data_IF_751482185942
#
_entry.id   IF_751482185942
#
_cell.length_a   1.000
_cell.length_b   1.000
_cell.length_c   1.000
_cell.angle_alpha   90.00
_cell.angle_beta   90.00
_cell.angle_gamma   90.00
#
_symmetry.space_group_name_H-M   'P 1'
#
loop_
_entity.id
_entity.type
_entity.pdbx_description
1 polymer ?
#
# COMPACT_ATOMS: atom_id res chain seq x y z
N UNK A 1 -5.38 31.24 6.30
CA UNK A 1 -4.11 32.06 6.07
C UNK A 1 -3.69 32.53 7.38
N UNK A 2 -4.66 32.76 8.12
CA UNK A 2 -4.53 33.19 9.73
C UNK A 2 -3.83 31.92 10.45
N UNK A 3 -4.27 30.47 10.48
CA UNK A 3 -3.82 29.59 11.22
C UNK A 3 -2.31 28.78 11.26
N UNK A 4 -1.45 29.16 10.00
CA UNK A 4 -0.25 28.73 9.49
C UNK A 4 0.77 29.77 10.15
N UNK A 5 0.10 31.07 10.07
CA UNK A 5 1.27 32.26 10.98
C UNK A 5 0.85 31.75 12.49
N UNK A 6 0.04 31.39 12.65
CA UNK A 6 -0.75 30.95 14.18
C UNK A 6 0.33 29.34 14.51
N UNK A 7 0.50 28.67 13.62
CA UNK A 7 1.35 27.43 13.93
C UNK A 7 2.93 27.77 14.08
N UNK A 8 3.09 28.91 13.14
CA UNK A 8 4.76 28.66 13.26
C UNK A 8 5.17 29.65 14.43
N UNK A 9 4.13 30.27 15.12
CA UNK A 9 4.31 31.34 16.02
C UNK A 9 3.94 30.69 17.60
N UNK A 10 3.12 29.33 17.36
CA UNK A 10 3.01 28.31 18.37
C UNK A 10 3.84 27.31 18.45
N UNK A 11 4.81 27.14 17.62
CA UNK A 11 5.93 26.25 17.21
C UNK A 11 6.99 26.78 18.25
N UNK A 12 7.17 28.52 18.10
CA UNK A 12 8.76 28.70 18.76
C UNK A 12 7.90 29.10 19.82
N UNK A 13 6.85 29.47 20.90
CA UNK A 13 7.01 29.30 21.95
C UNK A 13 6.77 27.84 22.83
N UNK A 14 6.43 26.84 21.83
CA UNK A 14 6.41 25.62 22.10
C UNK A 14 7.93 25.09 23.06
N UNK A 15 8.71 25.57 21.67
CA UNK A 15 9.79 25.69 21.59
C UNK A 15 10.49 25.93 23.07
N UNK A 16 10.45 27.42 23.43
CA UNK A 16 10.46 28.10 24.32
C UNK A 16 10.24 27.70 25.69
N UNK A 17 9.08 27.06 25.91
CA UNK A 17 8.46 26.67 27.01
C UNK A 17 9.49 25.26 27.22
N UNK A 18 9.85 24.17 26.37
CA UNK A 18 10.00 23.01 26.93
C UNK A 18 11.69 23.60 26.60
N UNK A 19 12.35 24.63 26.35
CA UNK A 19 13.54 24.51 26.53
C UNK A 19 14.29 23.74 25.64
N UNK A 20 13.76 23.51 24.36
CA UNK A 20 14.74 22.61 23.62
C UNK A 20 14.72 24.22 22.54
N UNK A 21 16.16 23.64 21.58
CA UNK A 21 16.10 24.48 20.08
C UNK A 21 15.23 24.33 19.38
N UNK A 22 14.77 25.08 18.16
CA UNK A 22 14.26 24.95 17.12
C UNK A 22 14.67 24.00 16.43
N UNK A 23 14.24 23.38 15.55
CA UNK A 23 14.14 22.64 14.54
C UNK A 23 14.05 23.28 13.46
N UNK A 24 15.06 23.88 11.97
CA UNK A 24 14.85 24.14 11.14
C UNK A 24 14.04 23.74 10.24
N UNK A 25 13.81 22.37 10.25
CA UNK A 25 12.79 21.18 9.44
C UNK A 25 11.17 21.62 9.26
N UNK A 26 11.24 21.72 10.88
CA UNK A 26 9.77 22.28 10.95
C UNK A 26 9.27 23.61 10.41
N UNK A 27 9.77 24.60 10.58
CA UNK A 27 10.25 26.10 10.17
C UNK A 27 9.78 26.08 8.32
N UNK A 28 10.97 25.13 7.98
CA UNK A 28 10.91 24.75 6.26
C UNK A 28 8.70 24.19 5.49
N UNK A 29 9.34 23.22 6.63
CA UNK A 29 7.52 22.42 5.94
C UNK A 29 6.61 23.18 6.50
N UNK A 30 6.46 24.08 7.39
CA UNK A 30 5.25 25.17 7.22
C UNK A 30 5.18 25.70 6.54
N UNK A 31 6.41 26.63 5.86
CA UNK A 31 6.36 27.36 4.80
C UNK A 31 6.04 26.73 3.39
N UNK A 32 6.42 25.35 3.27
CA UNK A 32 6.14 24.67 2.11
C UNK A 32 4.42 24.60 2.40
N UNK A 33 3.94 24.32 3.51
CA UNK A 33 2.81 23.66 3.47
C UNK A 33 1.39 24.77 3.11
N UNK A 34 2.20 26.05 3.49
CA UNK A 34 1.98 27.22 3.07
C UNK A 34 1.61 27.66 1.78
N UNK A 35 2.60 27.67 1.18
CA UNK A 35 2.62 27.53 -0.26
C UNK A 35 1.74 26.54 -0.86
N UNK A 36 1.37 24.59 -0.70
CA UNK A 36 0.77 24.15 -1.26
C UNK A 36 -0.43 24.84 -1.03
N UNK A 37 -1.00 25.14 0.46
CA UNK A 37 -2.75 25.62 0.87
C UNK A 37 -3.19 27.07 -0.18
N UNK A 38 -1.69 27.45 -0.51
CA UNK A 38 -2.10 28.55 -1.37
C UNK A 38 -2.19 28.31 -2.63
N UNK A 39 -1.72 27.40 -3.21
CA UNK A 39 -1.73 26.38 -4.67
C UNK A 39 -3.41 26.24 -4.37
N UNK A 40 -3.79 24.85 -3.62
CA UNK A 40 -4.93 24.65 -3.57
C UNK A 40 -6.27 25.47 -3.63
N UNK A 41 -5.88 26.43 -2.65
CA UNK A 41 -7.10 27.56 -2.67
C UNK A 41 -7.62 28.36 -4.02
N UNK A 42 -5.91 28.89 -5.04
CA UNK A 42 -6.47 29.01 -6.09
C UNK A 42 -7.30 27.80 -7.63
N UNK A 43 -7.11 26.27 -6.57
CA UNK A 43 -7.68 25.67 -7.51
C UNK A 43 -9.05 25.14 -7.37
N UNK A 44 -9.38 25.47 -6.30
CA UNK A 44 -10.87 25.59 -5.93
C UNK A 44 -10.98 24.44 -4.95
N UNK A 45 -9.90 23.89 -4.42
CA UNK A 45 -10.07 23.13 -3.18
C UNK A 45 -10.32 23.62 -1.74
N UNK A 46 -11.34 23.84 -1.54
CA UNK A 46 -11.88 24.87 0.05
C UNK A 46 -11.30 23.97 1.03
N UNK A 47 -10.68 22.65 1.13
CA UNK A 47 -10.09 21.58 2.13
C UNK A 47 -9.15 22.32 2.95
N UNK A 48 -9.34 22.85 4.46
CA UNK A 48 -8.33 23.69 5.21
C UNK A 48 -7.82 23.03 5.79
N UNK A 49 -8.25 21.68 5.56
CA UNK A 49 -6.57 20.37 5.98
C UNK A 49 -5.68 20.76 5.51
N UNK A 50 -4.81 20.24 6.55
CA UNK A 50 -2.82 20.74 6.72
C UNK A 50 -2.41 19.10 7.00
N UNK A 51 -0.89 19.38 5.94
CA UNK A 51 -0.60 17.64 6.15
C UNK A 51 0.92 18.10 6.90
N UNK A 52 1.08 17.95 7.44
CA UNK A 52 2.64 17.28 8.07
C UNK A 52 3.12 16.69 7.66
N UNK A 53 4.48 16.95 6.82
CA UNK A 53 5.53 16.40 6.07
C UNK A 53 6.59 16.05 6.66
N UNK A 54 6.86 15.58 7.53
CA UNK A 54 8.23 15.57 8.58
C UNK A 54 8.88 14.11 8.35
N UNK A 55 8.52 13.63 7.41
CA UNK A 55 9.54 12.69 6.59
C UNK A 55 11.24 12.81 6.72
N UNK A 56 11.86 12.00 7.51
CA UNK A 56 13.21 11.56 7.66
C UNK A 56 13.96 11.58 6.36
N UNK A 57 13.43 10.98 5.33
CA UNK A 57 14.69 11.18 4.12
C UNK A 57 13.86 12.07 3.41
N UNK A 58 13.41 13.53 3.77
CA UNK A 58 13.32 14.31 2.76
C UNK A 58 14.36 15.27 2.42
N UNK A 59 14.28 15.85 1.21
CA UNK A 59 14.98 17.14 1.05
C UNK A 59 15.39 17.61 0.87
N UNK A 60 14.36 18.35 1.65
CA UNK A 60 14.85 19.53 2.96
C UNK A 60 15.49 19.52 4.07
N UNK A 61 15.47 18.35 4.59
CA UNK A 61 15.88 17.92 5.71
C UNK A 61 17.53 17.93 5.64
N UNK A 62 18.13 18.86 6.25
CA UNK A 62 19.21 19.66 6.40
C UNK A 62 20.28 19.54 7.69
N UNK A 63 19.69 19.00 8.78
CA UNK A 63 19.95 18.71 9.86
C UNK A 63 20.17 17.52 9.78
N UNK A 64 19.18 16.87 11.44
CA UNK A 64 18.99 16.17 12.34
C UNK A 64 17.85 15.49 12.19
N UNK A 65 17.56 13.96 12.18
CA UNK A 65 16.02 13.45 12.27
C UNK A 65 15.27 13.67 13.11
N UNK A 66 13.74 13.65 13.13
CA UNK A 66 13.29 14.04 13.79
C UNK A 66 13.78 12.44 15.53
N UNK A 67 13.43 13.42 16.70
CA UNK A 67 13.75 12.24 17.54
C UNK A 67 12.56 12.37 18.69
N UNK A 68 12.74 11.67 19.94
CA UNK A 68 11.65 11.34 20.90
C UNK A 68 11.43 13.44 21.48
N UNK A 69 12.27 14.06 21.34
CA UNK A 69 11.80 15.44 21.91
C UNK A 69 11.18 16.40 20.76
N UNK A 70 11.35 15.72 19.95
CA UNK A 70 10.35 16.66 18.34
C UNK A 70 9.20 15.84 18.69
N UNK A 71 9.19 14.97 19.34
CA UNK A 71 7.20 14.35 19.40
C UNK A 71 6.58 14.89 20.65
N UNK A 72 7.52 14.87 21.76
CA UNK A 72 7.14 15.90 22.70
C UNK A 72 6.64 17.67 22.45
N UNK A 73 7.15 17.79 21.46
CA UNK A 73 6.77 19.38 20.86
C UNK A 73 5.86 19.34 19.57
N UNK A 74 5.80 18.09 18.95
CA UNK A 74 4.36 17.45 18.43
C UNK A 74 3.48 17.74 19.04
N UNK A 75 3.71 17.12 20.45
CA UNK A 75 2.28 16.93 21.10
C UNK A 75 1.44 18.21 21.64
N UNK A 76 2.44 18.90 22.18
CA UNK A 76 2.63 20.33 22.64
C UNK A 76 1.76 21.08 21.58
N UNK A 77 2.44 21.04 20.19
CA UNK A 77 1.91 21.98 19.52
C UNK A 77 0.45 21.84 18.69
N UNK A 78 0.25 20.31 18.74
CA UNK A 78 -1.12 19.76 18.20
C UNK A 78 -2.32 19.04 19.09
N UNK A 79 -2.12 19.40 20.45
CA UNK A 79 -2.76 19.16 21.52
C UNK A 79 -4.47 19.78 20.94
N UNK A 80 -4.09 20.96 20.96
CA UNK A 80 -5.46 21.62 20.36
C UNK A 80 -5.89 21.93 18.97
N UNK A 81 -5.05 21.16 18.11
CA UNK A 81 -5.24 20.93 16.80
C UNK A 81 -6.64 20.45 16.26
N UNK A 82 -6.85 21.71 15.02
CA UNK A 82 -8.62 21.57 14.57
C UNK A 82 -8.18 21.53 12.95
N UNK A 83 -7.12 21.85 12.19
CA UNK A 83 -7.18 21.28 11.14
C UNK A 83 -5.82 20.49 10.13
N UNK A 84 -4.85 20.20 11.23
CA UNK A 84 -3.49 18.72 11.04
C UNK A 84 -4.44 17.78 10.66
N UNK A 85 -4.47 17.25 9.83
CA UNK A 85 -5.53 15.74 9.84
C UNK A 85 -4.30 14.23 9.21
N UNK A 86 -3.38 14.94 8.72
CA UNK A 86 -2.18 14.20 8.43
C UNK A 86 -0.95 14.53 9.07
N UNK A 87 -0.34 13.67 9.50
CA UNK A 87 0.70 13.35 10.42
C UNK A 87 2.01 12.15 9.66
N UNK A 88 3.25 12.75 8.71
CA UNK A 88 4.10 11.84 7.83
C UNK A 88 5.70 12.27 8.91
N UNK A 89 6.26 10.97 9.64
CA UNK A 89 6.67 11.12 10.47
C UNK A 89 7.56 9.79 10.17
N UNK A 90 7.84 9.48 9.04
CA UNK A 90 8.40 8.22 8.50
C UNK A 90 10.09 8.42 8.60
N UNK A 91 10.85 7.31 8.22
CA UNK A 91 11.96 7.56 8.34
C UNK A 91 13.07 8.38 9.31
N UNK A 92 12.55 8.60 10.64
CA UNK A 92 12.70 9.13 12.04
C UNK A 92 13.68 8.55 12.99
N UNK A 93 14.24 9.16 13.65
CA UNK A 93 14.66 8.53 15.22
C UNK A 93 13.46 8.25 16.49
N UNK A 94 12.74 7.76 15.82
CA UNK A 94 11.56 7.89 17.24
C UNK A 94 11.57 6.84 17.62
N UNK A 95 12.02 6.47 18.86
CA UNK A 95 11.75 5.46 19.95
C UNK A 95 9.88 5.48 20.43
N UNK A 96 10.43 4.09 21.68
CA UNK A 96 9.16 3.82 22.30
C UNK A 96 8.60 5.04 23.05
N UNK A 97 9.86 5.82 23.31
CA UNK A 97 9.61 6.99 24.16
C UNK A 97 8.96 8.24 23.65
N UNK A 98 9.19 8.33 22.06
CA UNK A 98 8.12 9.37 21.40
C UNK A 98 7.38 9.04 21.16
N UNK A 99 6.56 7.60 20.48
CA UNK A 99 5.81 7.05 20.70
C UNK A 99 4.77 7.87 21.44
N UNK A 100 5.03 7.48 22.57
CA UNK A 100 4.05 7.61 23.92
C UNK A 100 3.61 9.08 24.05
N UNK A 101 4.63 10.32 23.10
CA UNK A 101 3.79 11.70 23.19
C UNK A 101 2.51 11.28 21.87
N UNK A 102 3.05 10.66 21.06
CA UNK A 102 2.15 10.46 19.78
C UNK A 102 0.99 10.06 20.05
N UNK A 103 1.29 9.04 20.73
CA UNK A 103 -0.16 7.93 21.54
C UNK A 103 -0.90 9.12 22.64
N UNK A 104 -0.50 9.98 23.58
CA UNK A 104 -1.07 10.91 24.24
C UNK A 104 -1.92 11.93 22.92
N UNK A 105 -1.18 12.49 21.93
CA UNK A 105 -1.96 13.16 20.76
C UNK A 105 -2.98 12.19 20.43
N UNK A 106 -3.06 11.06 20.19
CA UNK A 106 -4.24 10.43 19.60
C UNK A 106 -5.24 10.67 20.47
N UNK A 107 -5.06 10.60 21.98
CA UNK A 107 -6.35 10.13 22.86
C UNK A 107 -6.95 11.32 23.79
N UNK A 108 -6.68 12.76 22.60
CA UNK A 108 -6.68 14.15 23.29
C UNK A 108 -7.33 14.71 21.87
N UNK A 109 -7.09 14.12 20.84
CA UNK A 109 -7.32 14.65 19.77
C UNK A 109 -7.81 14.00 18.57
N UNK A 110 -9.15 14.01 17.68
CA UNK A 110 -9.80 13.00 17.01
C UNK A 110 -10.09 13.94 15.42
N UNK A 111 -9.07 15.22 14.90
CA UNK A 111 -8.82 15.30 14.00
C UNK A 111 -7.96 14.76 13.30
N UNK A 112 -7.32 14.08 13.74
CA UNK A 112 -5.74 13.87 13.05
C UNK A 112 -6.52 12.47 12.60
N UNK A 113 -6.51 12.24 10.73
CA UNK A 113 -6.81 11.03 10.27
C UNK A 113 -5.99 10.21 9.65
N UNK A 114 -4.88 10.42 9.84
CA UNK A 114 -3.56 9.56 9.18
C UNK A 114 -2.01 10.05 9.88
N UNK A 115 -1.76 8.52 10.57
CA UNK A 115 -0.59 8.60 11.16
C UNK A 115 0.30 8.03 10.47
N UNK A 116 1.78 8.35 9.72
CA UNK A 116 2.68 7.35 9.37
C UNK A 116 4.51 7.84 10.15
N UNK A 117 3.99 6.47 10.27
CA UNK A 117 5.40 6.32 11.55
C UNK A 117 6.64 4.79 11.19
N UNK A 118 6.11 4.79 9.72
CA UNK A 118 6.80 4.18 9.21
C UNK A 118 8.68 3.80 9.19
N UNK A 119 9.38 2.82 9.34
CA UNK A 119 10.76 2.71 9.58
C UNK A 119 11.23 3.99 10.38
N UNK A 120 11.14 3.59 11.65
CA UNK A 120 11.44 4.01 13.05
C UNK A 120 11.83 3.50 13.83
N UNK A 121 12.08 3.69 15.23
CA UNK A 121 13.16 2.76 16.31
C UNK A 121 12.16 2.46 17.06
N UNK A 122 10.88 2.55 17.42
CA UNK A 122 9.76 1.89 18.28
C UNK A 122 9.90 0.47 18.21
N UNK A 123 9.27 -0.22 19.43
CA UNK A 123 9.06 -1.82 19.35
C UNK A 123 8.35 -2.24 19.73
N UNK A 124 7.61 -2.94 20.81
CA UNK A 124 6.85 -3.54 21.10
C UNK A 124 5.95 -2.26 22.02
N UNK A 125 6.75 -1.61 23.33
CA UNK A 125 5.97 -0.95 23.96
C UNK A 125 5.44 0.68 23.52
N UNK A 126 6.01 1.07 22.07
CA UNK A 126 5.09 2.13 21.44
C UNK A 126 4.51 1.24 20.91
N UNK A 127 4.25 0.16 20.06
CA UNK A 127 2.96 -0.36 19.96
C UNK A 127 1.80 -0.59 20.85
N UNK A 128 2.44 -0.91 22.01
CA UNK A 128 1.15 -1.11 23.14
C UNK A 128 0.72 0.12 23.63
N UNK A 129 1.09 0.98 23.40
CA UNK A 129 0.79 2.67 23.82
C UNK A 129 -0.02 3.11 22.71
N UNK A 130 0.06 3.02 21.61
CA UNK A 130 -0.63 3.17 20.25
C UNK A 130 -1.69 2.15 20.50
N UNK A 131 -1.74 0.68 20.17
CA UNK A 131 -3.31 0.37 20.77
C UNK A 131 -3.96 0.97 21.80
N UNK A 132 -3.22 1.23 22.89
CA UNK A 132 -4.55 2.26 23.90
C UNK A 132 -4.86 3.07 23.82
N UNK A 133 -4.26 4.07 23.08
CA UNK A 133 -4.98 5.31 22.60
C UNK A 133 -5.88 4.90 21.66
N UNK A 134 -5.76 3.96 20.22
CA UNK A 134 -6.59 3.75 19.76
C UNK A 134 -7.82 2.63 20.13
N UNK A 135 -7.72 2.60 21.16
CA UNK A 135 -8.97 1.52 22.17
C UNK A 135 -10.30 3.07 21.98
N UNK A 136 -9.58 4.37 22.26
CA UNK A 136 -10.76 5.55 22.75
C UNK A 136 -10.67 6.72 21.46
N UNK A 137 -9.51 6.62 20.67
CA UNK A 137 -9.63 7.20 19.90
C UNK A 137 -10.68 7.01 18.66
N UNK A 138 -10.95 7.98 17.79
CA UNK A 138 -12.08 8.08 17.21
C UNK A 138 -12.03 9.14 15.46
N UNK A 139 -10.95 9.48 15.27
CA UNK A 139 -10.40 10.11 14.58
C UNK A 139 -9.58 9.50 13.42
N UNK A 140 -8.96 8.64 13.57
CA UNK A 140 -7.13 8.03 13.20
C UNK A 140 -8.36 7.06 12.62
N UNK A 141 -7.94 7.01 11.08
CA UNK A 141 -8.74 6.10 9.90
C UNK A 141 -7.63 5.43 9.11
N UNK A 142 -6.04 6.39 8.75
CA UNK A 142 -5.03 5.46 8.62
C UNK A 142 -3.86 5.62 9.04
N UNK A 143 -3.17 4.23 9.51
CA UNK A 143 -1.97 4.08 10.62
C UNK A 143 -0.77 3.07 9.81
N UNK A 144 0.20 3.89 9.86
CA UNK A 144 1.23 3.38 9.11
C UNK A 144 2.45 2.99 10.07
N UNK A 145 3.05 1.81 10.56
CA UNK A 145 3.87 1.23 11.68
C UNK A 145 4.99 0.43 10.64
N UNK A 146 4.66 0.09 9.70
CA UNK A 146 5.65 -0.62 8.88
C UNK A 146 7.38 -0.51 8.66
N UNK A 147 8.20 -1.40 8.47
CA UNK A 147 10.05 -1.34 9.00
C UNK A 147 9.95 -1.02 10.74
N UNK A 148 9.29 -1.27 11.67
CA UNK A 148 9.30 -1.23 12.84
C UNK A 148 9.39 -2.46 13.37
N UNK A 149 10.72 -2.46 15.05
CA UNK A 149 10.40 -3.72 15.14
C UNK A 149 9.55 -3.85 16.37
N UNK A 150 8.58 -4.26 16.41
CA UNK A 150 6.60 -4.02 17.08
C UNK A 150 7.08 -5.38 17.35
N UNK A 151 7.45 -6.91 16.82
CA UNK A 151 7.33 -7.82 17.08
C UNK A 151 6.40 -8.60 17.31
N UNK A 152 6.01 -9.98 17.85
CA UNK A 152 5.07 -10.98 18.09
C UNK A 152 3.99 -10.43 19.26
N UNK A 153 4.35 -9.70 20.39
CA UNK A 153 3.82 -8.93 21.38
C UNK A 153 3.12 -7.81 21.23
N UNK A 154 3.77 -6.94 20.25
CA UNK A 154 3.25 -5.68 19.57
C UNK A 154 1.88 -6.00 18.92
N UNK A 155 2.49 -6.91 17.89
CA UNK A 155 1.65 -7.38 17.30
C UNK A 155 -0.15 -8.18 17.55
N UNK A 156 0.24 -8.70 18.98
CA UNK A 156 -0.96 -8.95 19.67
C UNK A 156 -1.96 -7.82 20.05
N UNK A 157 -0.92 -6.48 20.83
CA UNK A 157 -1.49 -5.70 21.51
C UNK A 157 -2.46 -4.98 20.44
N UNK A 158 -1.66 -4.34 18.84
CA UNK A 158 -2.66 -4.38 18.24
C UNK A 158 -3.81 -5.52 17.27
N UNK A 159 -3.90 -6.35 17.66
CA UNK A 159 -5.13 -7.23 17.50
C UNK A 159 -5.86 -6.86 18.36
N UNK A 160 -5.61 -6.67 19.25
CA UNK A 160 -6.91 -6.74 20.38
C UNK A 160 -7.06 -5.60 20.37
N UNK A 161 -6.51 -4.06 20.11
CA UNK A 161 -6.87 -2.89 19.40
C UNK A 161 -7.78 -2.73 18.11
N UNK A 162 -7.47 -3.84 17.24
CA UNK A 162 -8.69 -3.58 16.27
C UNK A 162 -10.12 -4.81 16.70
N UNK A 163 -9.81 -5.61 17.71
CA UNK A 163 -11.63 -6.09 18.19
C UNK A 163 -12.22 -4.92 18.79
N UNK A 164 -11.62 -3.61 18.96
CA UNK A 164 -12.24 -2.67 19.96
C UNK A 164 -12.66 -1.48 19.33
N UNK A 165 -11.37 -0.78 18.06
CA UNK A 165 -11.57 0.19 17.05
C UNK A 165 -12.65 -0.08 16.52
N UNK A 166 -13.57 0.98 15.82
CA UNK A 166 -14.20 0.99 15.13
C UNK A 166 -14.10 2.14 13.91
N UNK A 167 -13.19 2.55 13.93
CA UNK A 167 -12.91 3.93 13.30
C UNK A 167 -11.56 3.79 12.26
N UNK A 168 -10.54 2.92 12.44
CA UNK A 168 -9.22 2.78 11.78
C UNK A 168 -9.84 2.18 10.38
N UNK A 169 -9.40 2.24 9.55
CA UNK A 169 -9.66 1.86 8.24
C UNK A 169 -8.50 1.33 7.30
N UNK A 170 -7.35 1.91 7.18
CA UNK A 170 -6.22 1.57 6.90
C UNK A 170 -4.99 0.68 7.89
N UNK A 171 -4.47 0.22 7.91
CA UNK A 171 -3.33 -0.57 8.78
C UNK A 171 -2.30 -1.57 8.30
N UNK A 172 -0.98 -0.43 8.32
CA UNK A 172 0.12 -1.05 7.58
C UNK A 172 0.94 -1.51 8.57
N UNK A 173 1.51 -3.05 9.01
CA UNK A 173 1.94 -3.37 9.63
C UNK A 173 3.28 -4.48 9.08
N UNK A 174 3.67 -4.13 7.97
CA UNK A 174 4.25 -4.74 6.86
C UNK A 174 5.48 -4.55 7.56
N UNK A 175 6.66 -5.99 8.03
CA UNK A 175 7.79 -5.89 8.05
C UNK A 175 8.72 -5.14 9.24
N UNK A 176 7.54 -5.87 10.30
CA UNK A 176 7.52 -5.64 11.60
C UNK A 176 8.09 -6.67 12.64
N UNK A 177 8.48 -7.77 12.01
CA UNK A 177 8.72 -8.79 12.57
C UNK A 177 7.84 -9.87 13.63
N UNK A 178 6.32 -9.57 12.82
CA UNK A 178 5.31 -10.53 13.30
C UNK A 178 5.45 -11.80 13.20
N UNK A 179 5.06 -12.69 14.20
CA UNK A 179 5.40 -13.92 14.33
C UNK A 179 3.71 -14.93 13.86
N UNK A 180 4.21 -15.80 13.73
CA UNK A 180 3.00 -17.33 13.82
C UNK A 180 1.50 -16.75 14.69
N UNK A 181 1.53 -16.50 15.64
CA UNK A 181 0.81 -16.29 16.89
C UNK A 181 0.20 -14.92 16.56
N UNK A 182 0.80 -13.61 16.48
CA UNK A 182 0.18 -12.14 16.13
C UNK A 182 -0.46 -12.00 14.86
N UNK A 183 -0.07 -12.56 13.95
CA UNK A 183 -0.21 -13.05 12.75
C UNK A 183 -1.76 -13.72 12.70
N UNK A 184 -1.95 -15.23 13.22
CA UNK A 184 -3.16 -15.59 13.49
C UNK A 184 -4.16 -14.68 14.00
N UNK A 185 -3.87 -13.73 15.22
CA UNK A 185 -4.54 -13.15 16.14
C UNK A 185 -5.12 -11.84 15.31
N UNK A 186 -4.65 -11.72 14.58
CA UNK A 186 -4.83 -9.99 13.59
C UNK A 186 -6.13 -10.72 12.29
N UNK A 187 -5.76 -11.87 12.05
CA UNK A 187 -6.75 -13.01 11.17
C UNK A 187 -8.32 -13.10 11.99
N UNK A 188 -7.95 -13.56 13.08
CA UNK A 188 -8.87 -14.09 13.83
C UNK A 188 -10.10 -12.97 14.17
N UNK A 189 -9.52 -11.85 15.01
CA UNK A 189 -9.97 -10.44 15.15
C UNK A 189 -10.66 -9.53 13.91
N UNK A 190 -10.36 -9.67 12.65
CA UNK A 190 -11.13 -9.26 11.48
C UNK A 190 -12.45 -10.47 11.25
N UNK A 191 -12.52 -11.36 11.44
CA UNK A 191 -13.79 -12.27 11.42
C UNK A 191 -15.11 -11.43 11.98
N UNK A 192 -14.16 -10.59 12.70
CA UNK A 192 -15.89 -9.43 13.74
C UNK A 192 -15.72 -7.92 12.99
N UNK A 193 -14.23 -7.47 12.44
CA UNK A 193 -14.12 -5.86 12.70
C UNK A 193 -14.98 -5.70 11.29
N UNK A 194 -15.70 -4.89 11.56
CA UNK A 194 -16.66 -4.29 10.05
C UNK A 194 -15.95 -3.16 9.55
N UNK A 195 -14.79 -2.38 10.04
CA UNK A 195 -13.89 -1.21 9.45
C UNK A 195 -12.94 -0.91 8.86
N UNK A 196 -11.97 -2.10 9.35
CA UNK A 196 -10.81 -2.17 8.31
C UNK A 196 -11.22 -2.72 7.03
N UNK A 197 -10.47 -1.79 6.07
CA UNK A 197 -10.73 -1.79 4.74
C UNK A 197 -9.18 -2.43 4.05
N UNK A 198 -8.18 -2.19 4.41
CA UNK A 198 -6.79 -2.11 3.83
C UNK A 198 -6.45 -2.62 4.68
N UNK A 199 -5.14 -3.46 4.96
CA UNK A 199 -4.58 -4.65 5.49
C UNK A 199 -2.74 -4.90 4.86
N UNK A 200 -2.26 -4.28 5.40
CA UNK A 200 -0.81 -4.85 4.74
C UNK A 200 -0.17 -5.57 6.19
N UNK A 201 0.38 -6.73 5.87
CA UNK A 201 1.09 -7.67 7.16
C UNK A 201 2.66 -8.51 5.91
N UNK A 202 3.05 -7.81 4.83
CA UNK A 202 4.16 -8.07 4.14
C UNK A 202 5.31 -8.82 5.07
N UNK A 203 5.81 -9.83 4.78
CA UNK A 203 7.32 -9.91 5.25
C UNK A 203 6.84 -10.40 6.64
N UNK A 204 6.15 -11.16 7.66
CA UNK A 204 6.15 -11.42 8.52
C UNK A 204 7.49 -12.49 8.83
N UNK A 205 7.83 -12.89 10.15
CA UNK A 205 8.75 -13.87 10.31
C UNK A 205 8.12 -15.29 10.34
N UNK A 206 7.59 -16.29 9.90
CA UNK A 206 7.04 -17.33 9.52
C UNK A 206 7.98 -18.56 9.93
N UNK A 207 7.89 -19.15 11.18
CA UNK A 207 8.65 -20.88 11.14
C UNK A 207 8.09 -22.01 10.61
N UNK A 208 6.43 -21.80 10.18
CA UNK A 208 5.88 -23.25 10.54
C UNK A 208 5.63 -23.59 8.41
N UNK A 209 5.66 -25.26 8.52
CA UNK A 209 5.60 -25.08 6.98
C UNK A 209 4.00 -25.74 6.75
N UNK A 210 3.33 -25.81 8.06
CA UNK A 210 1.97 -25.88 7.69
C UNK A 210 0.76 -24.91 7.12
N UNK A 211 1.41 -23.55 6.67
CA UNK A 211 0.73 -22.49 6.11
C UNK A 211 -0.65 -21.83 6.95
N UNK A 212 -0.74 -22.33 8.28
CA UNK A 212 -0.81 -21.91 9.34
C UNK A 212 -2.43 -20.52 9.40
N UNK A 213 -1.14 -19.47 9.40
CA UNK A 213 -1.41 -17.95 9.13
C UNK A 213 -1.98 -17.89 7.72
N UNK A 214 -1.94 -18.71 6.64
CA UNK A 214 -2.68 -18.47 5.38
C UNK A 214 -4.32 -19.17 5.55
N UNK A 215 -4.67 -20.45 6.17
CA UNK A 215 -5.70 -21.21 6.46
C UNK A 215 -6.67 -19.69 7.31
N UNK A 216 -6.32 -19.14 8.34
CA UNK A 216 -6.48 -18.05 9.24
C UNK A 216 -7.03 -16.76 8.01
N UNK A 217 -6.35 -16.69 7.52
CA UNK A 217 -6.29 -15.37 6.70
C UNK A 217 -7.96 -15.96 5.31
N UNK A 218 -7.65 -16.78 5.09
CA UNK A 218 -8.86 -17.67 4.39
C UNK A 218 -10.28 -17.55 4.89
N UNK A 219 -10.14 -18.28 6.26
CA UNK A 219 -11.25 -18.79 7.22
C UNK A 219 -12.17 -17.33 6.90
N UNK A 220 -11.06 -16.13 7.59
CA UNK A 220 -11.57 -14.59 7.81
C UNK A 220 -12.05 -14.40 6.45
N UNK A 221 -11.67 -14.16 5.34
CA UNK A 221 -11.82 -13.57 4.26
C UNK A 221 -13.70 -14.60 3.83
N UNK A 222 -13.69 -15.79 4.42
CA UNK A 222 -15.04 -16.27 3.93
C UNK A 222 -16.28 -15.30 4.59
N UNK A 223 -15.69 -14.75 6.08
CA UNK A 223 -17.09 -13.87 6.31
C UNK A 223 -17.22 -12.53 6.23
N UNK A 224 -15.89 -11.94 6.16
CA UNK A 224 -15.62 -10.69 6.21
C UNK A 224 -16.24 -9.94 5.05
N UNK A 225 -16.93 -8.83 5.43
CA UNK A 225 -17.32 -8.35 4.01
C UNK A 225 -17.09 -6.31 4.18
N UNK A 226 -15.47 -6.67 4.69
CA UNK A 226 -15.46 -4.75 4.83
C UNK A 226 -14.20 -4.86 4.13
N UNK A 227 -13.48 -6.24 4.44
CA UNK A 227 -11.74 -5.68 3.52
C UNK A 227 -11.90 -5.61 2.20
N UNK A 228 -11.42 -4.75 1.81
CA UNK A 228 -11.28 -4.19 0.32
C UNK A 228 -9.82 -4.92 -0.18
N UNK A 229 -9.08 -4.74 0.88
CA UNK A 229 -6.93 -4.29 0.09
C UNK A 229 -6.77 -5.64 1.42
N UNK A 230 -5.91 -6.68 0.80
CA UNK A 230 -5.09 -7.31 1.43
C UNK A 230 -3.78 -7.62 1.17
N UNK A 231 -2.14 -7.66 1.96
CA UNK A 231 -1.52 -7.67 0.57
C UNK A 231 -0.93 -8.93 1.64
N UNK A 232 0.16 -9.93 1.62
CA UNK A 232 -0.07 -11.33 2.03
C UNK A 232 2.02 -11.68 1.27
N UNK A 233 2.28 -10.41 1.04
CA UNK A 233 3.73 -10.50 0.13
C UNK A 233 4.65 -11.67 1.13
N UNK A 234 5.46 -12.14 0.90
CA UNK A 234 6.68 -12.82 1.97
C UNK A 234 5.88 -13.87 2.66
N UNK A 235 4.79 -14.35 2.31
CA UNK A 235 3.95 -15.16 3.13
C UNK A 235 4.05 -16.45 3.39
N UNK A 236 5.21 -16.91 2.58
CA UNK A 236 5.32 -18.21 2.72
C UNK A 236 4.27 -18.78 2.26
N UNK A 237 3.12 -18.63 1.30
CA UNK A 237 2.40 -19.62 1.00
C UNK A 237 2.79 -20.48 -0.55
N UNK A 238 2.52 -21.43 -0.32
CA UNK A 238 2.64 -22.74 -1.01
C UNK A 238 1.34 -23.35 -2.26
N UNK A 239 0.89 -23.92 -2.92
CA UNK A 239 -0.18 -24.55 -3.51
C UNK A 239 -0.98 -25.16 -2.42
N UNK A 240 -1.28 -25.16 -0.94
CA UNK A 240 -1.94 -25.70 -0.55
C UNK A 240 -2.52 -24.10 0.36
N UNK A 241 -2.05 -23.41 0.43
CA UNK A 241 -2.12 -22.08 1.25
C UNK A 241 -3.32 -21.30 -0.03
N UNK A 242 -2.54 -21.17 -1.10
CA UNK A 242 -3.35 -21.02 -2.65
C UNK A 242 -4.84 -21.63 -2.41
N UNK A 243 -4.86 -22.67 -2.86
CA UNK A 243 -6.33 -23.47 -2.41
C UNK A 243 -7.02 -23.32 -1.44
N UNK A 244 -6.71 -23.16 -0.30
CA UNK A 244 -7.44 -22.44 1.37
C UNK A 244 -8.09 -21.44 0.88
N UNK A 245 -7.15 -20.19 0.17
CA UNK A 245 -7.66 -18.98 0.34
C UNK A 245 -8.86 -18.95 -1.44
N UNK A 246 -8.45 -20.10 -2.30
CA UNK A 246 -9.44 -19.78 -3.32
C UNK A 246 -10.78 -20.40 -3.04
N UNK A 247 -10.77 -21.50 -2.13
CA UNK A 247 -12.08 -22.16 -1.52
C UNK A 247 -13.00 -20.75 -0.12
N UNK A 248 -12.16 -19.98 0.01
CA UNK A 248 -12.96 -19.50 0.83
C UNK A 248 -13.05 -18.09 0.31
N UNK A 249 -12.53 -17.83 -0.93
CA UNK A 249 -12.95 -16.34 -1.91
C UNK A 249 -13.77 -16.46 -2.45
N UNK A 250 -14.27 -17.59 -2.95
CA UNK A 250 -15.57 -17.94 -3.90
C UNK A 250 -16.82 -17.11 -3.53
N UNK A 251 -16.99 -16.53 -2.81
CA UNK A 251 -18.11 -16.12 -2.05
C UNK A 251 -17.80 -14.50 -1.45
N UNK A 252 -16.48 -14.07 -1.51
CA UNK A 252 -16.38 -12.80 -1.30
C UNK A 252 -16.56 -11.74 -2.35
N UNK A 253 -17.53 -10.85 -1.77
CA UNK A 253 -17.11 -9.56 -2.89
C UNK A 253 -17.17 -8.58 -2.18
N UNK A 254 -15.77 -8.29 -1.41
CA UNK A 254 -15.78 -7.26 -0.58
C UNK A 254 -14.55 -7.02 -1.25
N UNK A 255 -13.49 -7.74 -1.11
CA UNK A 255 -11.81 -8.04 -1.47
C UNK A 255 -11.77 -7.65 -3.01
N UNK A 256 -10.95 -6.41 -3.18
CA UNK A 256 -11.00 -5.66 -4.29
C UNK A 256 -9.06 -6.28 -4.98
N UNK A 257 -8.68 -6.07 -4.30
CA UNK A 257 -7.41 -6.12 -4.07
C UNK A 257 -6.48 -7.49 -3.36
N UNK A 258 -5.24 -8.16 -3.88
CA UNK A 258 -5.35 -9.31 -3.16
C UNK A 258 -3.89 -9.28 -3.66
N UNK A 259 -2.51 -9.01 -2.86
CA UNK A 259 -1.39 -9.44 -3.21
C UNK A 259 -0.92 -10.40 -2.60
N UNK A 260 -0.32 -11.39 -3.47
CA UNK A 260 0.14 -13.02 -3.32
C UNK A 260 1.68 -13.17 -4.00
N UNK A 261 2.11 -11.73 -3.94
CA UNK A 261 3.82 -11.55 -4.77
C UNK A 261 4.93 -12.16 -3.76
N UNK A 262 6.00 -12.93 -4.33
CA UNK A 262 6.90 -13.14 -3.35
C UNK A 262 6.43 -14.31 -2.56
N UNK A 263 5.61 -15.06 -3.10
CA UNK A 263 5.24 -16.57 -2.22
C UNK A 263 5.81 -17.46 -3.23
N UNK A 264 5.43 -18.74 -3.02
CA UNK A 264 5.92 -20.05 -3.36
C UNK A 264 4.78 -20.35 -4.16
N UNK A 265 3.63 -19.96 -5.04
CA UNK A 265 2.77 -20.43 -5.73
C UNK A 265 2.93 -20.97 -6.86
N UNK A 266 2.75 -22.07 -7.23
CA UNK A 266 2.62 -23.22 -8.29
C UNK A 266 1.64 -22.75 -9.56
N UNK A 267 1.65 -23.38 -10.77
CA UNK A 267 0.96 -23.67 -11.54
C UNK A 267 -0.56 -24.82 -10.69
N UNK A 268 -0.14 -25.14 -9.53
CA UNK A 268 -1.34 -26.51 -9.61
C UNK A 268 -2.11 -25.06 -8.21
N UNK A 269 -1.57 -24.36 -7.71
CA UNK A 269 -1.93 -23.49 -6.59
C UNK A 269 -2.80 -22.37 -7.53
N UNK A 270 -2.09 -21.51 -8.63
CA UNK A 270 -2.79 -21.14 -9.37
C UNK A 270 -4.10 -21.45 -10.30
N UNK A 271 -4.36 -22.82 -10.55
CA UNK A 271 -5.28 -23.15 -11.16
C UNK A 271 -6.72 -23.19 -10.15
N UNK A 272 -6.39 -23.06 -8.86
CA UNK A 272 -7.19 -22.90 -7.87
C UNK A 272 -8.07 -21.70 -7.65
N UNK A 273 -6.72 -20.62 -7.69
CA UNK A 273 -7.45 -19.03 -8.02
C UNK A 273 -7.54 -19.14 -9.64
N UNK A 274 -7.76 -19.76 -10.37
CA UNK A 274 -8.28 -19.53 -11.66
C UNK A 274 -9.51 -19.76 -11.25
N UNK A 275 -10.45 -20.47 -10.72
CA UNK A 275 -11.58 -20.77 -10.35
C UNK A 275 -12.06 -20.00 -9.72
N UNK A 276 -12.12 -19.01 -8.64
CA UNK A 276 -12.14 -17.64 -7.95
C UNK A 276 -12.79 -16.94 -9.17
N UNK A 277 -11.58 -16.49 -10.09
CA UNK A 277 -11.72 -15.26 -11.20
C UNK A 277 -13.02 -15.97 -12.05
N UNK A 278 -12.95 -17.02 -12.30
CA UNK A 278 -14.05 -17.73 -13.31
C UNK A 278 -15.43 -17.44 -12.60
N UNK A 279 -15.55 -17.51 -10.90
CA UNK A 279 -16.67 -16.89 -10.35
C UNK A 279 -17.22 -15.29 -10.16
N UNK A 280 -16.31 -14.35 -11.12
CA UNK A 280 -16.22 -13.29 -10.91
C UNK A 280 -16.41 -12.67 -9.31
N UNK A 281 -15.64 -13.01 -8.45
CA UNK A 281 -15.74 -12.50 -7.26
C UNK A 281 -15.24 -11.23 -7.27
N UNK A 282 -15.29 -10.40 -5.95
CA UNK A 282 -15.10 -8.49 -6.28
C UNK A 282 -13.48 -8.39 -6.86
N UNK A 283 -12.41 -9.48 -6.59
CA UNK A 283 -11.10 -8.79 -7.11
C UNK A 283 -10.93 -7.81 -8.17
N UNK A 284 -10.21 -7.16 -8.15
CA UNK A 284 -9.96 -6.47 -9.11
C UNK A 284 -8.92 -6.31 -9.82
N UNK A 285 -8.17 -6.39 -8.70
CA UNK A 285 -6.54 -6.42 -8.63
C UNK A 285 -5.84 -7.58 -7.88
N UNK A 286 -5.29 -8.73 -8.67
CA UNK A 286 -4.21 -10.00 -8.87
C UNK A 286 -2.96 -9.53 -8.30
N UNK A 287 -2.08 -9.54 -7.85
CA UNK A 287 -0.42 -9.56 -7.54
C UNK A 287 -0.32 -11.09 -7.90
N UNK A 288 -0.20 -11.66 -8.56
CA UNK A 288 1.18 -13.43 -8.33
C UNK A 288 2.78 -13.13 -8.78
N UNK A 289 3.03 -11.44 -8.74
CA UNK A 289 4.54 -11.80 -9.32
C UNK A 289 5.45 -12.30 -8.72
N UNK A 290 6.51 -12.66 -9.00
CA UNK A 290 7.58 -13.46 -8.00
C UNK A 290 7.08 -14.90 -7.70
N UNK A 291 6.37 -16.01 -8.49
CA UNK A 291 6.11 -17.21 -7.85
C UNK A 291 6.27 -18.25 -8.90
N UNK A 292 5.85 -19.34 -9.16
CA UNK A 292 6.31 -20.16 -10.08
C UNK A 292 5.13 -20.62 -11.03
N UNK A 293 4.24 -19.82 -11.54
CA UNK A 293 3.11 -19.91 -12.13
C UNK A 293 3.45 -21.36 -13.88
N UNK A 294 4.54 -20.42 -13.98
CA UNK A 294 4.71 -21.10 -15.41
C UNK A 294 3.78 -21.07 -16.87
N UNK A 295 4.02 -21.84 -17.69
CA UNK A 295 2.81 -22.05 -18.46
C UNK A 295 2.09 -22.33 -18.38
N UNK A 296 1.92 -23.56 -17.83
CA UNK A 296 0.26 -23.73 -17.64
C UNK A 296 -0.32 -23.35 -16.25
N UNK A 297 0.16 -22.18 -15.28
CA UNK A 297 -0.40 -21.32 -14.46
C UNK A 297 -0.84 -20.24 -15.27
N UNK A 298 -0.40 -20.02 -16.26
CA UNK A 298 -0.85 -18.79 -17.12
C UNK A 298 -1.68 -19.31 -18.03
N UNK A 299 -2.12 -20.46 -18.27
CA UNK A 299 -3.20 -20.69 -19.34
C UNK A 299 -4.11 -20.76 -18.78
N UNK A 300 -4.13 -20.84 -17.13
CA UNK A 300 -5.45 -20.98 -16.23
C UNK A 300 -5.26 -19.96 -15.86
N UNK A 301 -4.89 -19.17 -15.77
CA UNK A 301 -5.26 -17.29 -15.34
C UNK A 301 -6.01 -16.90 -16.97
N UNK A 302 -5.66 -17.08 -18.02
CA UNK A 302 -5.76 -16.96 -19.47
C UNK A 302 -7.02 -17.25 -19.60
N UNK A 303 -7.70 -18.38 -19.42
CA UNK A 303 -8.65 -19.26 -19.88
C UNK A 303 -9.84 -18.75 -19.04
N UNK A 304 -9.76 -18.48 -17.62
CA UNK A 304 -10.61 -17.80 -16.72
C UNK A 304 -11.07 -16.48 -16.92
N UNK A 305 -9.70 -15.55 -17.18
CA UNK A 305 -9.91 -13.98 -18.15
C UNK A 305 -10.75 -14.12 -18.94
N UNK A 306 -10.42 -15.16 -20.26
CA UNK A 306 -11.19 -14.96 -21.81
C UNK A 306 -12.57 -15.04 -21.77
N UNK A 307 -12.61 -16.36 -20.90
CA UNK A 307 -14.09 -16.98 -21.28
C UNK A 307 -15.17 -16.56 -20.32
N UNK A 308 -14.48 -16.52 -18.64
CA UNK A 308 -15.54 -16.30 -17.90
C UNK A 308 -15.79 -14.98 -16.69
N UNK A 309 -13.96 -14.11 -16.50
CA UNK A 309 -13.98 -13.04 -16.10
C UNK A 309 -14.11 -11.26 -16.52
N UNK A 310 -15.24 -11.09 -15.69
CA UNK A 310 -15.39 -9.46 -15.96
C UNK A 310 -15.20 -8.76 -15.01
N UNK A 311 -14.34 -8.82 -14.11
CA UNK A 311 -13.86 -7.91 -13.18
C UNK A 311 -12.79 -8.26 -13.17
N UNK A 312 -11.96 -8.72 -12.91
CA UNK A 312 -10.26 -8.11 -12.96
C UNK A 312 -9.73 -6.76 -13.91
N UNK A 313 -9.72 -5.91 -13.46
CA UNK A 313 -9.12 -4.87 -14.08
C UNK A 313 -7.31 -5.05 -14.47
N UNK A 314 -6.80 -5.51 -13.22
CA UNK A 314 -4.86 -5.06 -13.19
C UNK A 314 -4.78 -6.68 -13.11
N UNK A 315 -4.04 -7.69 -13.95
CA UNK A 315 -3.27 -8.48 -13.72
C UNK A 315 -1.62 -8.58 -13.52
N UNK A 316 -0.84 -8.88 -12.54
CA UNK A 316 0.98 -8.69 -12.59
C UNK A 316 1.30 -10.09 -12.05
N UNK A 317 1.64 -10.82 -13.25
CA UNK A 317 2.40 -11.89 -13.39
C UNK A 317 4.09 -12.21 -13.76
N UNK A 318 4.78 -10.83 -13.42
CA UNK A 318 6.32 -10.80 -13.32
C UNK A 318 6.66 -11.67 -12.83
N UNK A 319 8.20 -12.22 -13.10
CA UNK A 319 8.80 -13.24 -12.78
C UNK A 319 8.42 -14.18 -12.68
N UNK A 320 7.27 -15.10 -13.63
CA UNK A 320 6.77 -16.46 -12.96
C UNK A 320 7.08 -17.84 -13.69
N UNK A 321 8.60 -17.46 -14.70
CA UNK A 321 9.32 -18.46 -15.48
C UNK A 321 8.03 -19.31 -16.50
N UNK A 322 7.41 -17.96 -16.93
CA UNK A 322 6.51 -18.25 -18.03
C UNK A 322 7.09 -17.88 -19.39
N UNK A 323 6.93 -18.85 -20.11
CA UNK A 323 7.99 -18.44 -21.75
C UNK A 323 6.58 -18.36 -22.67
N UNK A 324 6.90 -17.90 -23.86
CA UNK A 324 6.09 -17.72 -25.16
C UNK A 324 4.88 -17.91 -25.23
N UNK A 325 5.11 -19.76 -24.91
CA UNK A 325 3.02 -20.16 -24.79
C UNK A 325 2.33 -19.69 -23.97
N UNK A 326 3.36 -19.54 -22.87
CA UNK A 326 1.81 -19.13 -21.07
C UNK A 326 1.40 -17.11 -21.78
N UNK A 327 2.89 -16.88 -22.03
CA UNK A 327 2.24 -15.03 -22.44
C UNK A 327 1.62 -15.24 -23.68
N UNK A 328 1.64 -15.98 -24.74
CA UNK A 328 1.01 -15.82 -25.83
C UNK A 328 -0.79 -15.84 -25.92
N UNK A 329 -1.01 -17.13 -24.75
CA UNK A 329 -2.08 -17.51 -23.66
C UNK A 329 -3.19 -15.99 -23.07
N UNK A 330 -2.01 -15.41 -22.25
CA UNK A 330 -2.39 -14.54 -21.57
C UNK A 330 -2.43 -13.23 -22.82
N UNK A 331 -2.17 -12.81 -23.60
CA UNK A 331 -1.89 -12.21 -24.87
C UNK A 331 -3.21 -12.25 -25.80
N UNK A 332 -3.72 -13.48 -25.90
CA UNK A 332 -5.00 -13.71 -26.89
C UNK A 332 -6.50 -13.64 -25.55
N UNK A 333 -5.81 -13.71 -24.01
CA UNK A 333 -7.11 -13.39 -23.38
C UNK A 333 -7.58 -12.10 -23.32
N UNK A 334 -6.24 -10.95 -23.43
CA UNK A 334 -6.84 -9.81 -23.24
C UNK A 334 -7.59 -9.15 -24.65
N UNK A 335 -7.19 -10.03 -25.66
CA UNK A 335 -8.00 -9.92 -27.39
C UNK A 335 -9.40 -10.25 -26.83
N UNK A 336 -10.03 -11.12 -26.38
CA UNK A 336 -11.28 -11.79 -25.96
C UNK A 336 -11.75 -10.63 -24.66
N UNK A 337 -11.31 -10.66 -23.38
CA UNK A 337 -11.35 -9.65 -22.28
C UNK A 337 -11.51 -7.75 -22.47
N UNK A 338 -12.65 -7.81 -22.28
CA UNK A 338 -12.89 -6.10 -22.57
C UNK A 338 -12.60 -5.36 -20.94
N UNK A 339 -12.46 -6.09 -19.75
CA UNK A 339 -12.25 -5.49 -18.51
C UNK A 339 -10.72 -5.50 -17.76
N UNK A 340 -9.84 -6.57 -18.03
CA UNK A 340 -8.54 -6.69 -18.02
C UNK A 340 -7.86 -5.29 -18.81
N UNK A 341 -7.57 -4.68 -18.49
CA UNK A 341 -6.77 -3.19 -18.44
C UNK A 341 -5.53 -2.86 -18.94
N UNK A 342 -4.80 -3.50 -17.67
CA UNK A 342 -3.58 -3.63 -16.95
C UNK A 342 -2.61 -5.01 -16.59
N UNK A 343 -1.69 -5.25 -17.44
CA UNK A 343 -0.80 -6.42 -17.33
C UNK A 343 0.28 -6.45 -17.18
N UNK A 344 1.48 -6.65 -16.20
CA UNK A 344 2.81 -6.58 -16.01
C UNK A 344 3.94 -8.04 -15.90
N UNK A 345 4.33 -7.97 -17.12
CA UNK A 345 4.84 -9.85 -17.79
C UNK A 345 6.38 -9.34 -17.38
N UNK A 346 7.04 -8.50 -16.98
CA UNK A 346 8.21 -8.43 -17.11
C UNK A 346 8.95 -9.07 -16.19
N UNK A 347 10.59 -10.00 -16.60
CA UNK A 347 10.98 -10.57 -15.89
C UNK A 347 10.07 -12.14 -16.04
N UNK A 348 9.63 -12.02 -17.26
CA UNK A 348 9.22 -13.81 -17.98
C UNK A 348 10.16 -14.21 -18.78
N UNK A 349 10.25 -15.23 -19.70
CA UNK A 349 10.90 -15.48 -20.93
C UNK A 349 10.09 -15.07 -22.03
N UNK A 350 10.68 -13.96 -22.37
CA UNK A 350 10.11 -12.80 -23.00
C UNK A 350 10.68 -13.25 -25.11
N UNK A 351 10.00 -14.50 -25.28
CA UNK A 351 10.46 -15.14 -26.42
C UNK A 351 9.77 -14.23 -27.67
N UNK A 352 10.38 -14.49 -29.00
CA UNK A 352 9.94 -13.35 -30.04
C UNK A 352 8.01 -13.48 -30.13
N UNK A 353 7.98 -14.64 -30.10
CA UNK A 353 6.45 -15.18 -30.28
C UNK A 353 5.43 -14.29 -28.87
N UNK A 354 5.89 -14.31 -27.77
CA UNK A 354 5.59 -13.14 -27.07
C UNK A 354 5.69 -11.55 -26.84
N UNK A 355 7.26 -11.22 -27.55
CA UNK A 355 6.88 -10.10 -28.28
C UNK A 355 6.18 -9.83 -29.32
N UNK A 356 5.51 -10.52 -30.40
CA UNK A 356 5.51 -10.01 -31.62
C UNK A 356 3.78 -10.23 -30.92
N UNK A 357 3.52 -10.92 -29.99
CA UNK A 357 2.02 -10.64 -29.60
C UNK A 357 1.40 -9.64 -28.28
N UNK A 358 2.57 -9.01 -27.61
CA UNK A 358 2.32 -8.49 -27.22
C UNK A 358 2.23 -6.75 -28.19
N UNK A 359 3.30 -6.63 -28.67
CA UNK A 359 3.61 -5.57 -29.84
C UNK A 359 2.17 -5.46 -30.74
N UNK A 360 1.46 -6.22 -30.91
CA UNK A 360 0.07 -6.73 -31.67
C UNK A 360 -0.31 -5.89 -31.01
N UNK A 361 -1.15 -5.97 -29.10
CA UNK A 361 -1.84 -5.66 -28.65
C UNK A 361 -1.42 -3.67 -28.56
N UNK A 362 -0.38 -3.33 -28.29
CA UNK A 362 0.29 -2.01 -28.07
C UNK A 362 -0.67 -1.20 -29.38
N UNK A 363 -0.26 -1.87 -30.35
CA UNK A 363 -0.09 -1.40 -31.82
C UNK A 363 -1.38 -1.00 -32.46
N UNK A 364 -2.35 -2.71 -31.63
CA UNK A 364 -4.48 -2.23 -31.92
C UNK A 364 -4.78 -1.16 -30.95
N UNK A 365 -3.88 -0.27 -29.97
CA UNK A 365 -4.84 0.05 -28.77
C UNK A 365 -5.42 -0.64 -27.83
N UNK A 366 -5.56 -1.84 -27.96
CA UNK A 366 -6.13 -2.79 -26.89
C UNK A 366 -5.10 -2.97 -25.83
N UNK A 367 -3.90 -2.68 -25.49
CA UNK A 367 -3.12 -2.25 -24.91
C UNK A 367 -2.68 -0.87 -24.87
N UNK A 368 -2.51 0.31 -23.65
CA UNK A 368 -2.06 0.88 -23.32
C UNK A 368 -0.35 1.20 -22.87
N UNK A 369 0.57 2.12 -23.40
CA UNK A 369 1.95 2.22 -22.69
C UNK A 369 1.82 2.14 -21.02
N UNK A 370 1.12 3.06 -20.42
CA UNK A 370 0.91 3.11 -19.14
C UNK A 370 0.34 2.34 -18.81
N UNK A 371 -0.24 0.80 -19.44
CA UNK A 371 -0.91 0.00 -18.61
C UNK A 371 -0.19 -1.39 -18.89
N UNK A 372 0.87 -1.32 -19.15
CA UNK A 372 1.71 -2.45 -19.21
C UNK A 372 3.81 -2.03 -18.58
N UNK A 373 4.51 -2.62 -18.40
CA UNK A 373 5.68 -2.74 -17.79
C UNK A 373 6.50 -3.09 -19.26
N UNK A 374 5.90 -3.36 -20.40
CA UNK A 374 6.72 -3.70 -21.79
C UNK A 374 6.51 -2.76 -22.82
N UNK A 375 7.64 -2.83 -23.71
CA UNK A 375 7.86 -2.10 -25.07
C UNK A 375 8.25 -2.57 -25.93
N UNK A 376 7.74 -2.93 -26.95
CA UNK A 376 8.46 -3.63 -28.51
C UNK A 376 9.39 -2.93 -29.00
N UNK A 377 10.02 -3.27 -29.47
CA UNK A 377 11.41 -2.27 -30.35
C UNK A 377 11.95 -3.60 -31.13
N UNK A 378 12.65 -3.53 -32.51
CA UNK A 378 13.36 -4.02 -33.37
C UNK A 378 14.82 -3.98 -33.63
N UNK A 379 15.26 -5.58 -32.95
CA UNK A 379 16.87 -5.67 -33.61
C UNK A 379 17.13 -6.63 -34.41
N UNK A 380 17.80 -6.34 -35.41
CA UNK A 380 18.02 -7.27 -36.67
C UNK A 380 16.36 -8.36 -37.30
N UNK A 381 16.00 -7.07 -37.34
CA UNK A 381 14.63 -7.65 -37.86
C UNK A 381 13.49 -8.26 -37.09
N UNK A 382 14.17 -8.82 -36.02
CA UNK A 382 13.31 -9.32 -34.63
C UNK A 382 12.73 -8.18 -33.70
N UNK A 383 11.69 -8.52 -33.21
CA UNK A 383 11.09 -7.83 -32.44
C UNK A 383 10.76 -8.93 -30.93
N UNK A 384 11.81 -7.61 -30.24
CA UNK A 384 12.15 -7.77 -28.52
C UNK A 384 11.39 -7.18 -27.71
N UNK A 385 11.09 -7.25 -26.57
CA UNK A 385 10.75 -6.64 -25.53
C UNK A 385 10.98 -5.94 -24.70
N UNK A 386 11.71 -4.39 -24.64
CA UNK A 386 12.36 -4.32 -23.41
C UNK A 386 11.39 -3.95 -22.14
N UNK A 387 12.17 -3.73 -21.00
CA UNK A 387 11.51 -3.16 -19.61
C UNK A 387 10.81 -1.64 -19.43
N UNK A 388 9.61 -1.47 -19.50
CA UNK A 388 9.13 0.12 -19.45
C UNK A 388 9.05 0.46 -18.13
N UNK A 389 10.23 1.36 -17.23
CA UNK A 389 9.88 1.73 -16.45
C UNK A 389 9.20 2.59 -15.65
N UNK A 390 7.91 2.75 -15.54
CA UNK A 390 7.08 3.73 -14.82
C UNK A 390 8.02 4.44 -13.57
N UNK A 391 8.83 4.46 -13.45
CA UNK A 391 9.61 4.96 -12.39
C UNK A 391 8.50 5.92 -11.22
N UNK A 392 7.35 6.37 -11.57
CA UNK A 392 6.76 7.20 -10.48
C UNK A 392 5.32 6.35 -10.44
N UNK A 393 5.28 5.20 -11.71
CA UNK A 393 3.42 4.49 -10.95
C UNK A 393 4.18 3.13 -10.98
N UNK A 394 4.34 2.43 -9.52
CA UNK A 394 4.00 1.34 -9.03
C UNK A 394 2.45 0.87 -8.37
N UNK A 395 2.03 0.46 -9.25
CA UNK A 395 0.43 0.00 -9.62
C UNK A 395 -0.16 -0.90 -8.02
N UNK A 396 0.03 0.26 -7.04
CA UNK A 396 -0.34 -0.62 -5.57
C UNK A 396 -1.75 0.67 -5.78
N UNK A 397 -2.84 0.33 -4.82
CA UNK A 397 -4.06 0.65 -5.21
C UNK A 397 -3.79 1.32 -3.26
N UNK A 398 -2.91 0.84 -3.28
CA UNK A 398 -1.92 1.47 -1.35
C UNK A 398 -0.33 1.62 -2.31
N UNK A 399 0.01 2.96 -2.86
CA UNK A 399 1.12 3.14 -2.80
C UNK A 399 2.07 3.64 -1.88
N UNK A 400 3.06 2.49 -1.29
CA UNK A 400 3.91 3.01 -0.35
C UNK A 400 4.67 4.10 -0.93
N UNK A 401 4.44 4.82 -0.21
CA UNK A 401 5.07 6.23 -0.36
C UNK A 401 6.84 6.08 -0.26
N UNK A 402 7.34 5.62 -0.39
CA UNK A 402 9.09 5.16 -0.70
C UNK A 402 9.64 7.05 -1.44
N UNK A 403 9.66 7.73 -0.53
CA UNK A 403 10.04 8.65 -0.99
C UNK A 403 9.39 9.94 -1.89
N UNK A 404 7.83 9.43 -1.70
CA UNK A 404 7.25 10.59 -2.44
C UNK A 404 6.72 11.48 -1.72
N UNK A 405 6.50 12.49 -2.07
CA UNK A 405 6.04 13.60 -1.06
C UNK A 405 4.53 13.77 -1.09
N UNK A 406 3.65 12.33 -1.37
CA UNK A 406 2.36 12.64 -1.79
C UNK A 406 1.94 11.83 -0.13
N UNK A 407 0.34 12.17 -0.15
CA UNK A 407 -0.06 11.41 0.88
C UNK A 407 -0.59 9.63 -0.17
N UNK A 408 -0.43 8.41 0.10
CA UNK A 408 -0.13 7.60 0.01
C UNK A 408 -1.65 7.21 -0.16
N UNK A 409 -2.75 7.50 0.64
CA UNK A 409 -3.89 6.82 0.93
C UNK A 409 -4.81 8.07 1.07
N UNK A 410 -5.48 7.76 0.29
CA UNK A 410 -6.92 8.80 -0.57
C UNK A 410 -8.37 8.11 0.30
N UNK A 411 -9.19 8.21 1.24
CA UNK A 411 -10.70 7.18 1.03
C UNK A 411 -11.00 7.32 -0.27
N UNK A 412 -11.19 5.90 -0.60
CA UNK A 412 -12.42 6.30 -1.69
C UNK A 412 -13.93 7.18 -1.80
N UNK A 413 -13.50 7.96 -1.30
CA UNK A 413 -15.10 9.16 -1.77
C UNK A 413 -15.49 8.44 -3.18
N UNK A 414 -16.81 8.05 -3.37
CA UNK A 414 -17.38 7.97 -4.29
C UNK A 414 -16.75 8.05 -5.43
N UNK A 415 -16.38 7.03 -6.52
CA UNK A 415 -15.96 7.58 -7.85
C UNK A 415 -16.86 8.31 -8.63
N UNK A 416 -16.65 9.38 -9.02
CA UNK A 416 -17.67 10.32 -10.24
C UNK A 416 -17.31 9.49 -11.05
N UNK A 417 -17.94 8.90 -12.08
CA UNK A 417 -17.99 8.36 -13.31
C UNK A 417 -17.13 9.51 -14.40
N UNK A 418 -16.15 9.22 -14.51
CA UNK A 418 -15.01 9.84 -15.48
C UNK A 418 -14.81 11.12 -15.27
N UNK A 419 -13.29 11.44 -15.14
CA UNK A 419 -12.67 12.30 -15.53
C UNK A 419 -11.21 12.80 -14.64
N UNK A 420 -10.16 12.45 -15.36
CA UNK A 420 -9.25 13.22 -15.10
C UNK A 420 -8.32 12.68 -13.79
N UNK A 421 -7.33 11.54 -13.56
CA UNK A 421 -6.27 11.76 -12.80
C UNK A 421 -5.23 12.74 -13.97
N UNK A 422 -5.19 14.20 -13.51
CA UNK A 422 -4.23 14.51 -13.83
C UNK A 422 -3.01 13.76 -13.32
N UNK A 423 -2.52 14.07 -14.43
CA UNK A 423 -0.57 13.26 -13.89
C UNK A 423 -0.33 14.38 -13.98
N UNK A 424 0.34 15.03 -12.17
CA UNK A 424 1.26 16.03 -12.25
C UNK A 424 2.56 15.79 -12.80
N UNK A 425 2.85 16.18 -14.00
CA UNK A 425 3.89 16.42 -15.00
C UNK A 425 5.02 17.13 -13.89
N UNK A 426 5.67 17.13 -13.73
CA UNK A 426 7.14 17.39 -13.19
C UNK A 426 7.88 18.05 -14.47
N UNK A 427 7.45 19.36 -14.98
CA UNK A 427 8.35 20.07 -15.82
C UNK A 427 9.18 20.59 -15.13
N UNK A 428 11.02 20.04 -15.72
CA UNK A 428 11.34 21.13 -15.02
C UNK A 428 13.10 19.72 -14.85
N UNK A 429 13.92 19.27 -15.92
CA UNK A 429 15.24 19.08 -15.97
C UNK A 429 15.80 18.84 -17.15
N UNK A 430 15.76 19.50 -17.94
CA UNK A 430 16.65 18.96 -19.31
C UNK A 430 18.22 18.49 -18.51
N UNK A 431 18.45 17.11 -19.44
CA UNK A 431 19.99 17.04 -18.82
C UNK A 431 20.46 16.72 -20.12
N UNK A 432 21.55 17.50 -20.31
CA UNK A 432 22.47 18.47 -21.80
C UNK A 432 22.98 17.45 -20.94
N UNK A 433 23.24 16.32 -22.33
CA UNK A 433 24.03 15.16 -22.48
C UNK A 433 25.43 16.13 -22.90
N UNK A 434 26.58 15.34 -22.47
CA UNK A 434 27.69 15.30 -22.53
C UNK A 434 28.29 14.06 -22.29
#
# INVERSE_FOLDING_TARGET
>A
MSDIHSTTFRYEAVCQELGVPQNPYFLKMFEKEKEETILRSKTGDIRDNMHLYLAGNNKLLTDKRLDDKDCEVLYKLLQNNVFVTSLDLRYNNITDEGVKFIAKLLEENAVIEEINLMCNDFGKDGAEVLARALHKNTGLRCLRLNGNKIGNRGGMYLAQMLQINTTLQALDIADTDLTTESVIAVATVLNNNRTLKSLNMNRPILFTEQEECTVHFAKMLKVNTTLEELHLQKFEIRDFGATRLAENLMENLSLQYLDLSCNRITRDGVKELSKVLKRNTGIRHLNLSFNRLEDDGAIHVAEAIATYNTTLEILDVRTNNITGKGLCALSDALKMNATLNKIFIWGNVLEETAAIAFANLLDSGRLQKESTDVQPYLVDGKTILSELNHSEQRHYYYAPSYGADVPSWQPRGKNPRGSDVKAYSNSGREIMAM
#
